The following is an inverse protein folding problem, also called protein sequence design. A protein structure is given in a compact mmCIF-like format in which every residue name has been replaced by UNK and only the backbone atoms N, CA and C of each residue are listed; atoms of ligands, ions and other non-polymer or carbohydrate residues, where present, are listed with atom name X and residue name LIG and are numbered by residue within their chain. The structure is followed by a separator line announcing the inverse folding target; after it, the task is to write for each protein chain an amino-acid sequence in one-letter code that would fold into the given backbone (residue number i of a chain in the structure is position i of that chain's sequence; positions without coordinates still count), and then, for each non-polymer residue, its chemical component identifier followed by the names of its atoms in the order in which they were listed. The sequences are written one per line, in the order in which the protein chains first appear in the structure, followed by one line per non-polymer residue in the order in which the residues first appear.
data_IF_573931244816
#
_entry.id   IF_573931244816
#
_cell.length_a   1.000
_cell.length_b   1.000
_cell.length_c   1.000
_cell.angle_alpha   90.00
_cell.angle_beta   90.00
_cell.angle_gamma   90.00
#
_symmetry.space_group_name_H-M   'P 1'
#
loop_
_entity.id
_entity.type
_entity.pdbx_description
1 polymer ?
#
# COMPACT_ATOMS: atom_id res chain seq x y z
N UNK A 1 -14.11 -17.79 15.98
CA UNK A 1 -13.13 -17.08 16.51
C UNK A 1 -12.75 -16.06 17.48
N UNK A 2 -12.21 -16.14 18.42
CA UNK A 2 -12.18 -14.46 19.09
C UNK A 2 -10.59 -14.11 19.24
N UNK A 3 -10.24 -13.21 18.44
CA UNK A 3 -9.01 -12.80 18.25
C UNK A 3 -8.45 -12.61 20.05
N UNK A 4 -6.91 -13.32 19.91
CA UNK A 4 -6.46 -13.39 21.68
C UNK A 4 -5.83 -11.28 21.95
N UNK A 5 -6.48 -10.64 22.46
CA UNK A 5 -5.77 -9.67 22.34
C UNK A 5 -4.63 -9.56 23.18
N UNK A 6 -3.68 -8.78 22.42
CA UNK A 6 -2.38 -9.02 23.59
C UNK A 6 -2.30 -7.78 23.61
N UNK A 7 -2.09 -7.08 25.02
CA UNK A 7 -2.23 -5.60 25.55
C UNK A 7 -0.82 -4.93 24.45
N UNK A 8 0.48 -6.08 25.12
CA UNK A 8 1.85 -4.99 24.35
C UNK A 8 1.43 -4.68 22.63
N UNK A 9 0.77 -5.34 22.20
CA UNK A 9 0.63 -5.27 20.31
C UNK A 9 -0.32 -4.49 20.08
N UNK A 10 -0.97 -4.32 21.10
CA UNK A 10 -2.38 -3.63 21.23
C UNK A 10 -2.47 -2.06 21.22
N UNK A 11 -1.32 -1.93 22.39
CA UNK A 11 -1.11 -0.37 22.84
C UNK A 11 -0.12 0.34 21.96
N UNK A 12 0.02 -0.32 20.63
CA UNK A 12 1.11 0.08 19.72
C UNK A 12 0.56 1.24 19.02
N UNK A 13 1.12 2.53 19.73
CA UNK A 13 0.24 3.56 19.00
C UNK A 13 0.08 3.96 17.70
N UNK A 14 1.01 3.14 16.87
CA UNK A 14 1.04 3.34 15.37
C UNK A 14 0.19 2.36 14.80
N UNK A 15 -0.66 1.46 15.61
CA UNK A 15 -1.75 0.49 15.18
C UNK A 15 -2.91 1.18 15.34
N UNK A 16 -3.05 2.03 16.52
CA UNK A 16 -4.08 3.11 16.44
C UNK A 16 -4.22 4.61 16.02
N UNK A 17 -2.97 4.66 15.59
CA UNK A 17 -2.77 6.22 14.72
C UNK A 17 -3.32 5.51 13.30
N UNK A 18 -3.32 3.92 12.91
CA UNK A 18 -3.12 3.61 11.48
C UNK A 18 -4.79 3.61 11.20
N UNK A 19 -5.69 3.84 12.15
CA UNK A 19 -7.09 3.52 12.04
C UNK A 19 -7.74 4.97 11.44
N UNK A 20 -6.69 5.83 12.26
CA UNK A 20 -7.26 6.97 11.52
C UNK A 20 -6.39 7.41 10.13
N UNK A 21 -5.13 7.42 10.30
CA UNK A 21 -4.60 7.55 8.83
C UNK A 21 -5.22 6.87 7.59
N UNK A 22 -5.70 5.80 7.98
CA UNK A 22 -6.23 4.91 6.60
C UNK A 22 -7.77 6.07 5.50
N UNK A 23 -8.46 6.27 6.83
CA UNK A 23 -9.75 7.59 6.28
C UNK A 23 -8.84 9.22 6.02
N UNK A 24 -7.78 9.62 6.50
CA UNK A 24 -6.99 10.60 6.27
C UNK A 24 -6.25 10.44 4.78
N UNK A 25 -5.73 9.38 4.89
CA UNK A 25 -5.00 9.17 3.46
C UNK A 25 -5.75 9.05 2.07
N UNK A 26 -7.25 8.18 2.25
CA UNK A 26 -7.82 7.97 1.56
C UNK A 26 -8.54 9.27 1.00
N UNK A 27 -9.02 9.98 2.26
CA UNK A 27 -9.72 11.33 1.66
C UNK A 27 -8.92 11.88 1.26
N UNK A 28 -7.25 12.43 1.66
CA UNK A 28 -6.34 13.16 0.58
C UNK A 28 -5.84 12.51 -0.57
N UNK A 29 -5.99 11.49 -0.69
CA UNK A 29 -6.14 10.34 -2.13
C UNK A 29 -7.79 10.81 -3.34
N UNK A 30 -7.99 11.20 -2.49
CA UNK A 30 -9.42 11.85 -3.07
C UNK A 30 -9.47 13.12 -3.37
N UNK A 31 -9.06 14.14 -3.10
CA UNK A 31 -8.88 15.82 -3.23
C UNK A 31 -7.98 15.55 -4.43
N UNK A 32 -6.79 14.63 -4.09
CA UNK A 32 -5.29 14.57 -5.54
C UNK A 32 -6.21 14.11 -6.82
N UNK A 33 -7.03 13.55 -6.45
CA UNK A 33 -7.75 12.61 -7.94
C UNK A 33 -8.58 13.61 -8.60
N UNK A 34 -9.23 14.73 -7.86
CA UNK A 34 -9.97 15.82 -8.23
C UNK A 34 -8.78 16.94 -9.10
N UNK A 35 -9.49 17.33 -10.68
CA UNK A 35 -8.62 18.32 -11.31
C UNK A 35 -8.29 19.38 -10.86
N UNK A 36 -9.55 20.50 -9.78
CA UNK A 36 -9.13 21.30 -9.22
C UNK A 36 -8.51 21.37 -8.04
N UNK A 37 -7.92 19.76 -7.35
CA UNK A 37 -7.33 19.76 -5.58
C UNK A 37 -8.21 20.49 -4.90
N UNK A 38 -9.50 20.54 -5.31
CA UNK A 38 -10.84 20.60 -4.25
C UNK A 38 -11.82 19.95 -4.64
N UNK A 39 -12.73 19.59 -3.16
CA UNK A 39 -14.07 18.77 -3.42
C UNK A 39 -15.40 19.12 -2.21
N UNK A 40 -16.09 19.59 -3.17
CA UNK A 40 -17.66 19.90 -2.30
C UNK A 40 -18.14 18.53 -0.98
N UNK A 41 -18.41 18.76 -0.21
CA UNK A 41 -18.82 18.17 0.69
C UNK A 41 -19.86 16.65 0.81
N UNK A 42 -20.54 17.46 -0.46
CA UNK A 42 -21.42 16.63 -1.26
C UNK A 42 -20.83 15.36 -2.32
N UNK A 43 -19.71 15.63 -2.36
CA UNK A 43 -19.06 14.80 -3.33
C UNK A 43 -18.29 13.40 -2.56
N UNK A 44 -17.50 14.29 -1.24
CA UNK A 44 -16.50 13.33 -0.28
C UNK A 44 -18.03 12.37 0.05
N UNK A 45 -19.23 13.15 0.49
CA UNK A 45 -20.39 12.18 1.24
C UNK A 45 -20.83 11.07 0.60
N UNK A 46 -20.88 11.36 -1.13
CA UNK A 46 -21.18 9.91 -1.96
C UNK A 46 -20.18 9.03 -1.52
N UNK A 47 -18.53 8.97 -1.07
CA UNK A 47 -17.89 8.11 -1.01
C UNK A 47 -17.82 7.87 -0.41
N UNK A 48 -18.36 7.63 0.99
CA UNK A 48 -18.39 7.21 2.34
C UNK A 48 -17.73 5.88 2.38
N UNK A 49 -18.22 5.05 1.50
CA UNK A 49 -18.09 3.56 1.59
C UNK A 49 -17.17 2.93 1.25
N UNK A 50 -16.37 3.98 0.50
CA UNK A 50 -14.93 3.75 -0.14
C UNK A 50 -14.15 4.09 0.73
N UNK A 51 -13.81 5.19 1.87
CA UNK A 51 -13.56 5.46 2.39
C UNK A 51 -13.72 4.98 3.98
N UNK A 52 -14.03 3.83 4.23
CA UNK A 52 -14.23 3.66 5.92
C UNK A 52 -14.88 4.20 6.70
N UNK A 53 -15.17 5.77 6.21
CA UNK A 53 -15.99 6.78 7.32
C UNK A 53 -17.37 6.65 7.10
N UNK A 54 -17.96 6.52 8.12
CA UNK A 54 -19.00 7.21 8.37
C UNK A 54 -19.59 8.11 7.50
N UNK A 55 -20.09 8.93 6.92
CA UNK A 55 -20.91 9.92 5.79
C UNK A 55 -20.71 10.92 6.78
N UNK A 56 -21.54 11.01 7.47
CA UNK A 56 -21.82 11.62 8.74
C UNK A 56 -21.27 12.61 9.33
N UNK A 57 -20.07 11.63 10.14
CA UNK A 57 -18.43 12.06 10.41
C UNK A 57 -17.70 12.93 9.65
N UNK A 58 -17.62 12.55 8.47
CA UNK A 58 -17.15 13.35 7.06
C UNK A 58 -16.20 14.58 7.79
N UNK A 59 -17.10 15.46 7.85
CA UNK A 59 -17.35 17.07 7.98
C UNK A 59 -16.50 17.14 9.21
N UNK A 60 -17.07 16.48 10.36
CA UNK A 60 -16.27 16.64 11.36
C UNK A 60 -14.92 16.39 11.56
N UNK A 61 -14.65 15.34 11.20
CA UNK A 61 -13.42 14.38 10.56
C UNK A 61 -12.50 15.85 10.10
N UNK A 62 -12.98 15.87 8.76
CA UNK A 62 -11.89 17.04 7.99
C UNK A 62 -11.40 18.43 9.01
N UNK A 63 -12.74 19.02 9.87
CA UNK A 63 -12.51 19.97 10.70
C UNK A 63 -11.62 19.39 11.70
N UNK A 64 -11.51 18.13 12.10
CA UNK A 64 -10.63 17.92 13.52
C UNK A 64 -9.34 17.89 13.30
N UNK A 65 -8.68 17.60 11.18
CA UNK A 65 -7.18 17.35 11.41
C UNK A 65 -7.00 18.65 10.63
N UNK A 66 -7.06 20.70 10.99
CA UNK A 66 -6.96 21.43 10.52
C UNK A 66 -5.47 21.90 9.35
N UNK A 67 -4.44 20.78 10.07
CA UNK A 67 -3.70 20.79 9.63
C UNK A 67 -2.90 20.23 8.07
N UNK A 68 -4.20 19.35 7.76
CA UNK A 68 -4.33 18.74 6.34
C UNK A 68 -5.06 18.91 5.45
N UNK A 69 -6.31 19.32 6.04
CA UNK A 69 -7.79 19.73 5.45
C UNK A 69 -8.30 21.18 5.71
N UNK A 70 -7.81 22.07 4.52
CA UNK A 70 -8.55 23.58 4.71
C UNK A 70 -10.06 23.61 4.20
N UNK A 71 -10.89 24.03 4.85
CA UNK A 71 -12.05 24.41 4.85
C UNK A 71 -12.47 25.80 3.95
N UNK A 72 -13.27 26.09 2.84
CA UNK A 72 -13.30 27.28 2.38
C UNK A 72 -14.88 26.70 1.54
N UNK A 73 -15.46 28.28 1.30
CA UNK A 73 -16.88 28.20 0.91
C UNK A 73 -16.62 28.48 -0.51
N UNK A 74 -16.98 27.59 -1.04
CA UNK A 74 -17.01 27.24 -2.52
C UNK A 74 -18.00 27.87 -3.75
N UNK A 75 -17.74 28.31 -4.50
CA UNK A 75 -18.45 29.42 -5.43
C UNK A 75 -19.76 29.34 -5.76
N UNK A 76 -20.48 27.55 -5.47
CA UNK A 76 -21.52 27.28 -5.63
C UNK A 76 -22.17 26.79 -4.49
N UNK A 77 -23.80 27.62 -3.84
CA UNK A 77 -24.42 27.13 -3.25
C UNK A 77 -24.17 27.33 -1.84
N UNK A 78 -23.30 27.54 -1.77
CA UNK A 78 -22.46 28.25 -0.22
C UNK A 78 -22.47 27.15 0.68
N UNK A 79 -21.71 25.70 -0.16
CA UNK A 79 -21.74 24.28 0.76
C UNK A 79 -20.43 24.62 1.06
N UNK A 80 -19.95 24.08 1.99
CA UNK A 80 -18.35 23.78 2.48
C UNK A 80 -17.64 23.19 1.93
N UNK A 81 -16.23 23.09 1.08
CA UNK A 81 -15.19 22.85 0.28
C UNK A 81 -14.08 22.33 0.89
N UNK A 82 -13.61 21.26 0.79
CA UNK A 82 -12.19 21.03 1.29
C UNK A 82 -10.93 21.30 -0.18
N UNK A 83 -9.90 21.73 0.92
CA UNK A 83 -8.69 21.51 -0.27
C UNK A 83 -7.68 20.71 0.58
N UNK A 84 -6.52 20.65 0.41
CA UNK A 84 -5.03 20.23 1.32
C UNK A 84 -4.56 21.42 1.21
N UNK A 85 -3.84 21.73 2.43
CA UNK A 85 -2.65 22.66 2.77
C UNK A 85 -1.42 22.70 1.94
N UNK A 86 -1.27 23.73 2.02
CA UNK A 86 0.21 23.81 1.04
C UNK A 86 1.64 22.44 2.03
N UNK A 87 1.19 22.00 3.28
CA UNK A 87 1.98 21.73 4.25
C UNK A 87 1.70 19.95 3.15
N UNK A 88 0.45 19.25 3.33
CA UNK A 88 -0.12 18.63 3.08
C UNK A 88 0.37 18.04 1.58
N UNK A 89 0.03 19.29 0.56
CA UNK A 89 0.58 18.86 -0.97
C UNK A 89 2.12 18.27 -0.72
N UNK A 90 3.05 19.68 0.17
CA UNK A 90 4.45 18.91 -0.18
C UNK A 90 4.73 17.62 0.69
N UNK A 91 4.10 17.12 1.44
CA UNK A 91 4.17 15.78 1.96
C UNK A 91 3.00 14.82 1.57
N UNK A 92 2.33 15.43 0.40
CA UNK A 92 2.04 14.25 -0.98
C UNK A 92 3.13 13.95 -1.65
N UNK A 93 4.02 15.63 -2.32
CA UNK A 93 5.12 15.28 -3.02
C UNK A 93 6.40 14.31 -2.87
N UNK A 94 6.41 14.02 -1.29
CA UNK A 94 7.42 13.47 -0.65
C UNK A 94 7.20 11.95 -0.58
N UNK A 95 5.44 11.46 -0.26
CA UNK A 95 5.14 10.21 -0.27
C UNK A 95 5.24 9.79 -1.78
N UNK A 96 5.21 10.31 -2.81
CA UNK A 96 5.32 9.94 -4.36
C UNK A 96 6.66 9.61 -4.12
N UNK A 97 7.46 10.51 -4.26
CA UNK A 97 9.47 9.98 -4.04
C UNK A 97 9.51 9.07 -3.58
N UNK A 98 8.89 8.96 -2.42
CA UNK A 98 9.03 7.83 -1.58
C UNK A 98 8.53 6.53 -2.52
N UNK A 99 8.08 6.28 -2.78
CA UNK A 99 6.68 5.39 -3.55
C UNK A 99 7.94 5.20 -4.83
N UNK A 100 8.60 6.20 -5.35
CA UNK A 100 9.05 5.88 -7.03
C UNK A 100 10.75 5.66 -6.42
N UNK A 101 10.95 5.79 -5.47
CA UNK A 101 12.37 5.51 -5.52
C UNK A 101 12.43 4.02 -4.67
N UNK A 102 11.55 3.38 -3.88
CA UNK A 102 11.20 2.17 -3.03
C UNK A 102 10.46 1.06 -4.58
N UNK A 103 10.15 1.51 -5.61
CA UNK A 103 9.24 0.85 -6.33
C UNK A 103 9.15 -0.37 -6.42
N UNK A 104 10.65 -0.63 -6.32
CA UNK A 104 11.51 -2.32 -7.18
C UNK A 104 11.07 -3.32 -5.40
N UNK A 105 11.25 -2.32 -4.53
CA UNK A 105 11.52 -3.45 -3.10
C UNK A 105 9.56 -3.45 -2.98
N UNK A 106 8.59 -2.78 -3.29
CA UNK A 106 7.73 -2.76 -3.18
C UNK A 106 7.08 -3.88 -4.10
N UNK A 107 7.30 -4.25 -5.40
CA UNK A 107 7.05 -5.06 -6.42
C UNK A 107 7.17 -6.21 -5.46
N UNK A 108 8.91 -6.53 -5.32
CA UNK A 108 9.13 -7.62 -4.64
C UNK A 108 8.25 -8.28 -3.84
N UNK A 109 8.04 -7.32 -2.89
CA UNK A 109 7.64 -7.48 -1.51
C UNK A 109 6.17 -8.22 -2.07
N UNK A 110 5.54 -7.35 -3.23
CA UNK A 110 4.15 -8.12 -3.85
C UNK A 110 4.12 -9.69 -4.17
N UNK A 111 5.37 -9.75 -5.53
CA UNK A 111 5.81 -11.19 -5.58
C UNK A 111 5.90 -12.05 -4.72
N UNK A 112 6.77 -11.57 -3.65
CA UNK A 112 6.68 -12.58 -2.18
C UNK A 112 5.40 -13.28 -1.81
N UNK A 113 5.01 -12.29 -1.76
CA UNK A 113 3.60 -12.06 -1.31
C UNK A 113 2.60 -13.76 -2.06
N UNK A 114 2.73 -13.53 -3.52
CA UNK A 114 1.74 -14.19 -4.19
C UNK A 114 2.71 -15.64 -3.86
N UNK A 115 3.94 -15.34 -4.04
CA UNK A 115 5.00 -16.85 -4.10
C UNK A 115 4.70 -17.20 -3.06
N UNK A 116 4.17 -17.11 -1.88
CA UNK A 116 3.88 -17.67 -0.76
C UNK A 116 2.48 -18.51 -0.77
N UNK A 117 1.51 -18.24 -1.97
CA UNK A 117 0.60 -19.33 -2.11
C UNK A 117 0.86 -20.21 -2.96
N UNK A 118 -0.35 -21.15 -2.06
CA UNK A 118 0.25 -22.52 -2.86
C UNK A 118 -0.29 -22.62 -4.19
N UNK A 119 -0.99 -22.03 -4.77
CA UNK A 119 -1.07 -21.79 -6.81
C UNK A 119 0.06 -20.82 -7.09
N UNK A 120 1.11 -19.98 -6.28
CA UNK A 120 1.47 -18.76 -6.75
C UNK A 120 0.39 -18.09 -7.54
N UNK A 121 -0.25 -17.62 -7.32
CA UNK A 121 -1.93 -16.85 -7.64
C UNK A 121 -2.41 -16.28 -6.79
N UNK A 122 -3.04 -15.10 -6.41
CA UNK A 122 -3.82 -14.49 -5.53
C UNK A 122 -5.42 -13.80 -6.16
N UNK A 123 -6.72 -13.84 -5.79
CA UNK A 123 -7.47 -13.10 -6.15
C UNK A 123 -6.84 -11.99 -5.91
N UNK A 124 -7.53 -10.55 -6.86
CA UNK A 124 -7.71 -9.20 -7.06
C UNK A 124 -8.27 -8.64 -5.32
N UNK A 125 -9.25 -9.92 -5.00
CA UNK A 125 -10.01 -9.36 -3.82
C UNK A 125 -8.88 -9.72 -2.45
N UNK A 126 -7.68 -10.26 -2.28
CA UNK A 126 -7.03 -10.38 -1.47
C UNK A 126 -5.36 -9.74 -1.77
N UNK A 127 -5.60 -9.43 -2.60
CA UNK A 127 -4.29 -8.42 -2.79
C UNK A 127 -4.41 -7.16 -2.61
N UNK A 128 -6.53 -6.69 -2.99
CA UNK A 128 -6.66 -5.05 -2.10
C UNK A 128 -6.99 -5.14 -0.95
N UNK A 129 -7.33 -6.56 -0.51
CA UNK A 129 -7.46 -6.32 1.06
C UNK A 129 -5.78 -6.18 1.79
N UNK A 130 -4.73 -6.36 1.57
CA UNK A 130 -3.25 -6.91 1.54
C UNK A 130 -2.56 -5.30 1.19
N UNK A 131 -3.52 -4.49 0.60
CA UNK A 131 -2.74 -3.41 0.09
C UNK A 131 -2.42 -2.30 0.66
N UNK A 132 -2.89 -1.97 1.79
CA UNK A 132 -2.70 -1.28 2.32
C UNK A 132 -0.92 -1.86 3.90
N UNK A 133 -1.42 -2.85 3.66
CA UNK A 133 -0.02 -3.60 4.78
C UNK A 133 0.98 -4.22 4.01
N UNK A 134 1.21 -3.86 2.29
CA UNK A 134 1.95 -4.44 1.51
C UNK A 134 2.94 -2.78 1.16
N UNK A 135 2.44 -1.73 1.60
CA UNK A 135 2.46 -0.36 1.10
C UNK A 135 2.39 0.25 -0.20
N UNK A 136 1.52 -0.48 -1.09
CA UNK A 136 0.99 -0.34 -2.16
C UNK A 136 -0.27 0.88 -2.20
N UNK A 137 0.26 1.94 -3.30
CA UNK A 137 -0.41 3.21 -3.43
C UNK A 137 -1.72 2.60 -3.95
N UNK A 138 -2.73 3.86 -3.85
CA UNK A 138 -4.10 3.35 -3.76
C UNK A 138 -4.62 2.97 -5.50
N UNK A 139 -3.84 3.84 -6.33
CA UNK A 139 -3.66 3.55 -7.81
C UNK A 139 -2.98 2.72 -8.33
N UNK A 140 -2.28 1.70 -7.69
CA UNK A 140 -1.38 1.12 -8.01
C UNK A 140 -2.28 -0.34 -8.62
N UNK A 141 -3.36 -0.77 -8.53
CA UNK A 141 -4.37 -1.89 -8.73
C UNK A 141 -5.38 -1.39 -9.71
N UNK A 142 -5.37 -0.12 -10.02
CA UNK A 142 -6.36 0.66 -11.05
C UNK A 142 -5.59 0.79 -12.61
N UNK A 143 -4.14 0.52 -12.81
CA UNK A 143 -3.43 0.54 -13.92
C UNK A 143 -2.70 -0.59 -13.33
N UNK A 144 -2.89 -2.03 -13.70
CA UNK A 144 -1.56 -3.17 -13.50
C UNK A 144 -0.64 -2.89 -14.80
N UNK A 145 -1.29 -2.73 -15.29
CA UNK A 145 -0.07 -2.95 -17.44
C UNK A 145 1.15 -1.76 -17.04
N UNK A 146 0.89 -0.60 -16.27
CA UNK A 146 1.87 0.31 -15.89
C UNK A 146 3.00 -0.16 -14.63
N UNK A 147 1.96 -0.66 -13.80
CA UNK A 147 2.35 -0.22 -12.55
C UNK A 147 3.08 -2.40 -12.52
N UNK A 148 2.94 -2.71 -12.79
CA UNK A 148 3.64 -4.19 -13.20
C UNK A 148 4.56 -4.76 -13.93
N UNK A 149 5.86 -5.32 -13.64
CA UNK A 149 6.43 -5.45 -14.77
C UNK A 149 6.06 -7.03 -15.12
N UNK A 150 7.16 -7.40 -16.26
CA UNK A 150 6.62 -8.82 -16.99
C UNK A 150 6.66 -9.95 -16.12
N UNK A 151 7.22 -9.93 -14.83
CA UNK A 151 7.20 -11.31 -14.18
C UNK A 151 5.71 -11.08 -13.22
N UNK A 152 4.26 -10.76 -13.65
CA UNK A 152 3.29 -10.27 -13.64
C UNK A 152 2.00 -11.14 -14.59
N UNK A 153 1.54 -11.92 -13.92
CA UNK A 153 0.13 -12.23 -15.36
C UNK A 153 -1.07 -11.98 -14.56
N UNK A 154 -1.92 -11.22 -15.39
CA UNK A 154 -3.44 -11.40 -14.92
C UNK A 154 -3.79 -12.86 -15.56
N UNK A 155 -4.46 -13.36 -14.45
CA UNK A 155 -5.19 -15.06 -14.74
C UNK A 155 -6.58 -15.04 -13.90
N UNK A 156 -7.08 -15.88 -14.74
CA UNK A 156 -8.51 -15.92 -14.47
C UNK A 156 -8.82 -17.32 -13.35
N UNK A 157 -9.15 -17.31 -13.04
CA UNK A 157 -9.17 -18.37 -11.13
C UNK A 157 -10.50 -19.01 -11.47
N UNK A 158 -10.46 -20.16 -10.81
CA UNK A 158 -11.56 -20.81 -10.92
C UNK A 158 -12.71 -20.70 -10.59
N UNK A 159 -12.88 -19.46 -9.67
CA UNK A 159 -14.34 -19.13 -9.43
C UNK A 159 -14.90 -17.90 -10.57
N UNK A 160 -14.57 -17.83 -11.22
CA UNK A 160 -14.43 -16.84 -12.43
C UNK A 160 -14.15 -15.35 -12.15
N UNK A 161 -13.18 -14.81 -10.95
CA UNK A 161 -12.74 -14.16 -10.27
C UNK A 161 -10.74 -13.72 -11.22
N UNK A 162 -11.07 -12.77 -11.80
CA UNK A 162 -9.90 -12.48 -11.83
C UNK A 162 -8.42 -12.38 -10.89
N UNK A 163 -7.27 -12.89 -10.91
CA UNK A 163 -6.39 -12.72 -9.79
C UNK A 163 -4.76 -12.26 -10.76
N UNK A 164 -4.18 -12.55 -9.89
CA UNK A 164 -2.43 -12.40 -10.48
C UNK A 164 -1.78 -13.57 -9.86
N UNK A 165 -1.02 -13.73 -10.84
CA UNK A 165 0.17 -15.00 -10.78
C UNK A 165 1.25 -14.12 -11.09
N UNK A 166 2.79 -14.55 -10.21
CA UNK A 166 3.81 -14.13 -10.63
C UNK A 166 4.80 -15.38 -11.71
N UNK A 167 4.98 -15.01 -12.30
CA UNK A 167 6.31 -16.31 -13.18
C UNK A 167 7.79 -15.82 -12.75
N UNK A 168 8.48 -16.99 -12.12
CA UNK A 168 9.67 -16.50 -12.07
C UNK A 168 10.27 -17.52 -12.87
N UNK A 169 11.34 -16.69 -14.00
CA UNK A 169 12.22 -17.36 -15.08
C UNK A 169 13.66 -17.53 -13.90
N UNK A 170 13.82 -16.41 -12.70
CA UNK A 170 14.99 -16.64 -12.28
C UNK A 170 14.89 -17.64 -11.40
N UNK A 171 16.60 -18.43 -10.94
CA UNK A 171 16.71 -19.29 -10.04
C UNK A 171 16.34 -18.44 -8.64
N UNK A 172 15.66 -19.11 -7.57
CA UNK A 172 15.26 -18.68 -6.23
C UNK A 172 16.70 -19.02 -5.29
N UNK A 173 17.35 -17.55 -5.56
CA UNK A 173 18.49 -17.66 -4.62
C UNK A 173 17.71 -16.19 -3.13
N UNK A 174 18.21 -17.57 -1.92
CA UNK A 174 17.98 -17.03 -0.73
C UNK A 174 18.66 -15.32 -0.26
N UNK A 175 18.22 -14.98 0.64
CA UNK A 175 18.71 -13.95 1.01
C UNK A 175 19.84 -13.92 1.44
N UNK A 176 20.92 -15.10 1.62
CA UNK A 176 22.17 -15.54 2.32
C UNK A 176 23.01 -15.80 0.96
N UNK A 177 22.43 -16.33 -0.12
CA UNK A 177 23.27 -17.04 -1.05
C UNK A 177 22.96 -15.39 -2.34
N UNK A 178 21.81 -14.18 -1.92
CA UNK A 178 21.93 -13.23 -2.62
C UNK A 178 22.89 -12.35 -2.32
N UNK A 179 23.38 -12.32 -0.93
CA UNK A 179 24.18 -11.88 -0.15
C UNK A 179 25.37 -11.99 -0.59
N UNK A 180 26.02 -13.44 -1.15
CA UNK A 180 27.27 -14.37 -1.37
C UNK A 180 27.27 -13.57 -3.30
N UNK A 181 26.77 -13.65 -3.93
CA UNK A 181 26.27 -12.94 -5.29
C UNK A 181 26.63 -11.49 -5.35
N UNK A 182 25.97 -10.68 -4.11
CA UNK A 182 26.17 -9.31 -4.38
C UNK A 182 27.76 -8.89 -3.70
N UNK A 183 28.32 -10.15 -3.25
CA UNK A 183 29.50 -10.00 -2.95
C UNK A 183 30.81 -10.59 -3.75
N UNK A 184 30.32 -10.74 -4.99
CA UNK A 184 31.45 -11.77 -6.20
C UNK A 184 31.40 -12.91 -5.49
N UNK A 185 30.75 -13.42 -5.14
CA UNK A 185 30.93 -15.10 -4.65
C UNK A 185 29.87 -15.80 -6.07
N UNK A 186 30.65 -17.11 -6.58
CA UNK A 186 29.82 -17.76 -7.43
C UNK A 186 28.92 -19.02 -6.58
N UNK A 187 27.65 -18.85 -7.30
CA UNK A 187 26.75 -19.90 -6.30
C UNK A 187 26.26 -20.99 -7.97
N UNK A 188 26.72 -22.09 -7.43
CA UNK A 188 26.32 -23.62 -8.93
C UNK A 188 25.44 -23.33 -7.92
N UNK A 189 24.23 -23.79 -8.34
CA UNK A 189 23.04 -24.28 -8.46
C UNK A 189 23.00 -26.16 -7.97
N UNK A 190 22.98 -26.87 -7.08
CA UNK A 190 23.29 -28.11 -7.03
C UNK A 190 24.53 -28.54 -5.91
N UNK A 191 25.48 -27.18 -6.16
CA UNK A 191 26.59 -27.40 -4.99
C UNK A 191 25.42 -27.54 -3.52
N UNK A 192 26.62 -28.70 -3.09
CA UNK A 192 26.40 -28.88 -1.10
C UNK A 192 27.45 -28.26 -0.87
N UNK A 193 27.84 -27.21 -1.02
CA UNK A 193 28.28 -26.10 -0.47
C UNK A 193 28.03 -25.47 0.56
N UNK A 194 28.54 -25.58 1.71
CA UNK A 194 27.84 -24.92 3.13
C UNK A 194 27.10 -23.20 2.74
N UNK A 195 26.71 -22.86 2.78
CA UNK A 195 26.11 -21.00 3.00
C UNK A 195 27.20 -20.53 4.46
N UNK A 196 28.16 -20.35 4.82
CA UNK A 196 28.65 -19.68 5.52
C UNK A 196 27.98 -18.85 6.50
N UNK A 197 26.90 -18.79 7.65
CA UNK A 197 26.13 -17.85 8.02
C UNK A 197 27.01 -17.43 8.60
N UNK A 198 27.58 -15.81 8.87
CA UNK A 198 28.32 -15.31 9.92
C UNK A 198 27.57 -14.74 10.86
N UNK A 199 28.13 -15.62 11.67
CA UNK A 199 27.75 -15.22 13.77
C UNK A 199 27.67 -14.16 14.07
N UNK A 200 26.80 -13.59 14.00
CA UNK A 200 27.21 -12.01 14.45
C UNK A 200 27.86 -12.13 15.88
N UNK A 201 29.19 -11.24 16.13
CA UNK A 201 29.52 -11.27 17.29
C UNK A 201 28.48 -10.75 18.39
N UNK A 202 28.43 -11.75 19.08
CA UNK A 202 27.59 -11.04 20.52
C UNK A 202 28.53 -10.60 21.32
N UNK A 203 28.04 -8.63 21.45
CA UNK A 203 28.80 -7.80 22.81
C UNK A 203 27.52 -8.09 23.46
#
# INVERSE_FOLDING_TARGET
MKWKKDSYYDSIETIYKSQELKPIISLKNCITEEPEGCIPISSVSKRGLVLDVPVKKVIKFLRHYPSIFEEFTGPQYNLPWFKLTSEAIELHREEIAVYENHRVDILERLKRFILMSQEKKLPWKVIRGMQWYLGLPDKFLKDPESNLDSSFKVVEMEDGLQGLSVEIDEKKLSLLQKDVVKRGGEYLEGSSAPLVIPLYPSK
#
